data_IF_799334580496
#
_entry.id   IF_799334580496
#
_cell.length_a   1.000
_cell.length_b   1.000
_cell.length_c   1.000
_cell.angle_alpha   90.00
_cell.angle_beta   90.00
_cell.angle_gamma   90.00
#
_symmetry.space_group_name_H-M   'P 1'
#
loop_
_entity.id
_entity.type
_entity.pdbx_description
1 polymer ?
#
# COMPACT_ATOMS: atom_id res chain seq x y z
N UNK A 1 -53.42 -29.20 -21.38
CA UNK A 1 -52.24 -29.75 -22.33
C UNK A 1 -51.09 -28.89 -20.51
N UNK A 2 -50.61 -29.46 -19.95
CA UNK A 2 -49.53 -30.88 -20.02
C UNK A 2 -48.27 -30.18 -19.76
N UNK A 3 -48.04 -30.63 -19.05
CA UNK A 3 -45.94 -30.16 -18.70
C UNK A 3 -45.55 -29.49 -19.25
N UNK A 4 -44.60 -28.78 -18.50
CA UNK A 4 -43.32 -29.19 -18.19
C UNK A 4 -42.56 -28.11 -17.78
N UNK A 5 -42.00 -28.42 -15.83
CA UNK A 5 -41.47 -27.55 -15.64
C UNK A 5 -41.34 -28.11 -14.37
N UNK A 6 -41.50 -29.23 -13.63
CA UNK A 6 -41.17 -29.85 -12.40
C UNK A 6 -39.44 -30.51 -12.27
N UNK A 7 -38.75 -29.82 -12.74
CA UNK A 7 -37.39 -30.18 -12.78
C UNK A 7 -36.04 -29.71 -11.81
N UNK A 8 -36.49 -28.35 -11.42
CA UNK A 8 -35.10 -27.37 -10.81
C UNK A 8 -35.71 -27.38 -9.18
N UNK A 9 -36.66 -28.29 -8.58
CA UNK A 9 -36.62 -27.70 -7.25
C UNK A 9 -36.02 -29.32 -6.41
N UNK A 10 -35.33 -30.05 -7.27
CA UNK A 10 -34.61 -31.17 -6.61
C UNK A 10 -33.06 -31.07 -7.04
N UNK A 11 -32.55 -30.03 -7.62
CA UNK A 11 -31.54 -29.50 -7.68
C UNK A 11 -30.56 -29.15 -5.83
N UNK A 12 -31.48 -27.99 -5.27
CA UNK A 12 -30.94 -27.31 -4.37
C UNK A 12 -30.99 -28.65 -3.15
N UNK A 13 -31.19 -29.28 -3.01
CA UNK A 13 -31.74 -30.35 -1.76
C UNK A 13 -29.99 -30.81 -1.42
N UNK A 14 -29.94 -31.19 -3.11
CA UNK A 14 -28.57 -32.41 -3.13
C UNK A 14 -26.80 -31.51 -3.51
N UNK A 15 -27.14 -30.41 -3.02
CA UNK A 15 -26.20 -29.70 -2.79
C UNK A 15 -25.64 -29.11 -1.31
N UNK A 16 -26.65 -29.10 -1.10
CA UNK A 16 -27.24 -28.63 0.88
C UNK A 16 -26.17 -30.11 1.79
N UNK A 17 -26.77 -31.31 1.22
CA UNK A 17 -26.14 -32.58 2.39
C UNK A 17 -24.93 -32.82 1.41
N UNK A 18 -24.23 -32.49 0.86
CA UNK A 18 -22.68 -32.66 0.60
C UNK A 18 -22.27 -31.83 1.15
N UNK A 19 -22.10 -30.35 1.73
CA UNK A 19 -21.19 -29.82 2.39
C UNK A 19 -21.09 -29.71 3.89
N UNK A 20 -22.28 -30.55 4.51
CA UNK A 20 -22.05 -30.51 5.44
C UNK A 20 -21.53 -31.92 6.24
N UNK A 21 -21.37 -32.91 4.71
CA UNK A 21 -20.74 -34.62 5.79
C UNK A 21 -19.08 -34.72 5.39
N UNK A 22 -18.00 -33.58 5.09
CA UNK A 22 -16.95 -33.45 4.87
C UNK A 22 -16.09 -32.85 6.13
N UNK A 23 -16.91 -32.83 7.58
CA UNK A 23 -15.83 -32.01 8.54
C UNK A 23 -15.95 -33.20 10.06
N UNK A 24 -16.35 -33.98 9.70
CA UNK A 24 -16.25 -35.51 10.30
C UNK A 24 -14.64 -35.89 10.90
N UNK A 25 -14.14 -35.83 11.46
CA UNK A 25 -12.66 -36.76 11.54
C UNK A 25 -11.80 -37.26 10.95
N UNK A 26 -10.57 -37.18 10.76
CA UNK A 26 -9.47 -37.87 10.84
C UNK A 26 -8.23 -37.02 10.96
N UNK A 27 -7.85 -37.57 12.79
CA UNK A 27 -7.03 -36.98 13.11
C UNK A 27 -6.25 -38.18 14.03
N UNK A 28 -6.77 -39.08 14.08
CA UNK A 28 -5.76 -40.73 14.33
C UNK A 28 -4.73 -40.67 13.70
N UNK A 29 -3.51 -40.03 13.88
CA UNK A 29 -2.26 -40.34 13.64
C UNK A 29 -1.09 -40.13 13.91
N UNK A 30 -0.46 -40.74 15.01
CA UNK A 30 0.81 -40.38 15.53
C UNK A 30 1.08 -39.84 16.40
N UNK A 31 0.60 -40.42 17.78
CA UNK A 31 2.05 -40.88 18.18
C UNK A 31 1.93 -41.63 20.05
N UNK A 32 2.18 -42.98 19.70
CA UNK A 32 1.83 -43.83 20.95
C UNK A 32 2.70 -43.51 22.21
N UNK A 33 2.24 -43.47 23.20
CA UNK A 33 2.36 -44.07 24.82
C UNK A 33 3.64 -44.70 25.00
N UNK A 34 4.03 -43.88 26.37
CA UNK A 34 4.52 -44.57 27.28
C UNK A 34 4.32 -43.70 28.76
N UNK A 35 3.92 -44.30 29.44
CA UNK A 35 3.22 -44.06 30.89
C UNK A 35 4.50 -44.09 31.88
N UNK A 36 5.13 -43.45 32.86
CA UNK A 36 4.95 -43.78 34.38
C UNK A 36 4.79 -42.26 35.41
N UNK A 37 4.06 -42.81 35.93
CA UNK A 37 3.47 -42.11 36.88
C UNK A 37 4.19 -42.24 37.96
N UNK A 38 5.03 -41.10 38.50
CA UNK A 38 5.25 -40.83 39.80
C UNK A 38 5.47 -39.34 40.69
N UNK A 39 4.84 -38.59 41.01
CA UNK A 39 5.48 -37.84 42.29
C UNK A 39 5.52 -36.40 41.52
N UNK A 40 4.49 -35.47 42.19
CA UNK A 40 4.69 -33.92 42.68
C UNK A 40 6.15 -33.02 42.02
N UNK A 41 5.59 -32.58 41.15
CA UNK A 41 6.87 -31.41 40.54
C UNK A 41 5.75 -30.81 39.52
N UNK A 42 5.82 -29.15 40.24
CA UNK A 42 5.47 -27.77 39.82
C UNK A 42 5.65 -28.10 38.03
N UNK A 43 4.88 -27.88 37.53
CA UNK A 43 4.45 -28.68 35.69
C UNK A 43 5.56 -27.03 35.18
N UNK A 44 6.78 -27.63 35.08
CA UNK A 44 7.88 -26.23 33.98
C UNK A 44 7.11 -26.68 32.80
N UNK A 45 6.54 -25.31 32.50
CA UNK A 45 5.74 -24.96 31.28
C UNK A 45 6.32 -25.62 30.32
N UNK A 46 5.51 -26.80 30.11
CA UNK A 46 5.77 -27.72 28.63
C UNK A 46 5.33 -26.64 27.48
N UNK A 47 6.31 -26.66 26.54
CA UNK A 47 6.09 -25.60 25.51
C UNK A 47 5.09 -26.66 24.38
N UNK A 48 3.88 -26.66 24.88
CA UNK A 48 2.35 -27.54 24.17
C UNK A 48 2.37 -26.37 23.16
N UNK A 49 2.62 -25.99 22.08
CA UNK A 49 2.76 -25.30 21.00
C UNK A 49 1.12 -25.61 20.09
N UNK A 50 0.28 -25.91 20.89
CA UNK A 50 -1.08 -26.21 20.82
C UNK A 50 -1.88 -24.60 20.17
N UNK A 51 -2.84 -24.51 18.86
CA UNK A 51 -3.01 -23.60 18.31
C UNK A 51 -4.57 -23.19 19.16
N UNK A 52 -4.93 -22.77 20.15
CA UNK A 52 -5.80 -22.59 20.98
C UNK A 52 -6.45 -21.36 20.57
N UNK A 53 -6.04 -19.94 21.02
CA UNK A 53 -6.41 -19.00 20.87
C UNK A 53 -6.13 -18.27 19.12
N UNK A 54 -5.25 -19.27 18.44
CA UNK A 54 -5.18 -18.68 16.98
C UNK A 54 -6.08 -19.34 16.26
N UNK A 55 -6.97 -20.82 16.82
CA UNK A 55 -7.99 -21.23 16.04
C UNK A 55 -9.50 -20.43 16.30
N UNK A 56 -9.56 -20.44 17.84
CA UNK A 56 -10.68 -20.37 18.22
C UNK A 56 -10.87 -18.83 18.08
N UNK A 57 -9.80 -18.19 18.57
CA UNK A 57 -10.27 -16.38 18.05
C UNK A 57 -10.96 -15.41 19.21
N UNK A 58 -9.50 -15.79 20.16
CA UNK A 58 -10.20 -14.01 20.95
C UNK A 58 -9.31 -13.15 21.76
N UNK A 59 -9.15 -11.94 21.92
CA UNK A 59 -8.24 -11.01 22.15
C UNK A 59 -9.36 -9.69 22.03
N UNK A 60 -9.31 -9.09 23.58
CA UNK A 60 -9.54 -7.51 24.25
C UNK A 60 -11.04 -7.65 24.39
N UNK A 61 -11.62 -6.79 25.56
CA UNK A 61 -12.54 -6.93 26.30
C UNK A 61 -12.40 -8.57 27.09
N UNK A 62 -13.48 -8.28 27.86
CA UNK A 62 -13.79 -9.67 29.03
C UNK A 62 -15.19 -10.36 28.04
N UNK A 63 -15.00 -11.49 27.81
CA UNK A 63 -15.68 -12.75 27.06
C UNK A 63 -15.60 -13.79 27.59
N UNK A 64 -17.26 -13.95 28.19
CA UNK A 64 -17.17 -15.55 29.37
C UNK A 64 -17.68 -16.41 28.35
N UNK A 65 -17.41 -16.36 26.74
CA UNK A 65 -17.76 -17.57 25.96
C UNK A 65 -16.66 -17.92 25.12
N UNK A 66 -15.73 -16.87 25.14
CA UNK A 66 -14.22 -17.18 25.25
C UNK A 66 -13.97 -18.29 25.76
N UNK A 67 -13.74 -19.49 25.64
CA UNK A 67 -13.36 -20.48 25.81
C UNK A 67 -13.25 -21.99 25.54
N UNK A 68 -11.82 -22.71 25.53
CA UNK A 68 -12.15 -24.32 24.91
C UNK A 68 -11.57 -24.71 25.67
N UNK A 69 -11.28 -26.04 25.25
CA UNK A 69 -10.98 -27.24 26.10
C UNK A 69 -9.70 -27.48 25.84
N UNK A 70 -8.94 -27.54 27.26
CA UNK A 70 -7.45 -27.21 27.19
C UNK A 70 -7.52 -29.01 27.79
N UNK A 71 -7.57 -29.63 26.61
CA UNK A 71 -7.01 -31.76 27.23
C UNK A 71 -6.19 -31.92 27.88
N UNK A 72 -5.03 -31.29 27.68
CA UNK A 72 -3.59 -31.89 28.92
C UNK A 72 -3.77 -31.46 29.88
N UNK A 73 -4.62 -30.30 30.50
CA UNK A 73 -5.18 -30.07 32.09
C UNK A 73 -6.24 -30.56 32.04
N UNK A 74 -7.12 -31.45 31.35
CA UNK A 74 -8.74 -31.87 31.46
C UNK A 74 -9.10 -30.43 32.29
N UNK A 75 -8.93 -29.43 31.92
CA UNK A 75 -9.59 -28.05 32.38
C UNK A 75 -10.20 -27.26 31.05
N UNK A 76 -10.93 -26.13 31.19
CA UNK A 76 -11.44 -25.24 30.18
C UNK A 76 -9.98 -24.14 29.96
N UNK A 77 -9.31 -23.14 29.59
CA UNK A 77 -8.63 -22.52 29.00
C UNK A 77 -9.30 -21.04 28.51
N UNK A 78 -9.01 -19.88 28.57
CA UNK A 78 -9.39 -18.42 28.02
C UNK A 78 -8.58 -17.87 27.59
N UNK A 79 -9.34 -17.32 25.73
CA UNK A 79 -7.88 -16.12 25.14
C UNK A 79 -8.61 -15.04 24.99
N UNK A 80 -9.62 -14.33 26.02
CA UNK A 80 -9.56 -12.97 26.33
C UNK A 80 -8.66 -12.39 27.79
N UNK A 81 -8.92 -11.41 27.47
CA UNK A 81 -8.38 -10.14 28.24
C UNK A 81 -7.97 -10.56 29.57
N UNK A 82 -9.21 -11.42 30.20
CA UNK A 82 -9.52 -11.28 31.21
C UNK A 82 -8.93 -12.31 31.97
N UNK A 83 -8.22 -13.47 31.57
CA UNK A 83 -7.64 -14.94 31.77
C UNK A 83 -6.04 -14.51 32.51
N UNK A 84 -5.52 -13.03 32.42
CA UNK A 84 -4.47 -12.42 32.30
C UNK A 84 -4.23 -11.98 33.94
N UNK A 85 -4.49 -12.78 35.02
CA UNK A 85 -4.52 -12.42 36.46
C UNK A 85 -3.43 -13.01 36.66
N UNK A 86 -3.24 -13.36 38.50
CA UNK A 86 -2.05 -13.74 39.24
C UNK A 86 -2.21 -15.60 39.18
N UNK A 87 -3.70 -16.23 38.82
CA UNK A 87 -3.98 -17.65 38.57
C UNK A 87 -4.58 -17.28 37.32
N UNK A 88 -3.37 -17.26 36.19
CA UNK A 88 -3.81 -17.32 34.44
C UNK A 88 -4.53 -18.41 34.41
N UNK A 89 -5.64 -18.65 33.74
CA UNK A 89 -6.59 -19.59 33.39
C UNK A 89 -6.43 -19.53 31.47
N UNK A 90 -5.58 -19.14 31.10
CA UNK A 90 -5.11 -18.42 29.82
C UNK A 90 -4.62 -19.40 28.74
N UNK A 91 -5.06 -19.90 27.85
CA UNK A 91 -4.93 -21.03 26.95
C UNK A 91 -3.09 -20.42 26.77
N UNK A 92 -2.21 -21.84 25.93
CA UNK A 92 -0.83 -21.62 26.08
C UNK A 92 -0.24 -21.04 25.60
N UNK A 93 -0.94 -20.45 23.97
CA UNK A 93 -0.76 -19.82 23.17
C UNK A 93 -1.59 -17.92 23.00
N UNK A 94 -2.20 -17.71 24.43
CA UNK A 94 -2.68 -16.61 24.84
C UNK A 94 -1.72 -15.55 24.37
N UNK A 95 -0.87 -15.61 25.09
CA UNK A 95 0.55 -14.75 25.39
C UNK A 95 1.33 -14.25 23.81
N UNK A 96 1.49 -15.58 23.32
CA UNK A 96 2.16 -15.51 22.25
C UNK A 96 1.09 -14.99 20.90
N UNK A 97 -0.73 -14.76 21.00
CA UNK A 97 -1.45 -14.48 20.08
C UNK A 97 -1.76 -13.23 20.53
N UNK A 98 -1.98 -13.10 21.52
CA UNK A 98 -2.85 -12.01 22.27
C UNK A 98 -1.78 -10.39 22.34
N UNK A 99 -0.93 -11.01 23.10
CA UNK A 99 0.13 -10.23 23.56
C UNK A 99 1.84 -10.35 23.06
N UNK A 100 1.74 -10.99 21.89
CA UNK A 100 2.55 -10.38 21.04
C UNK A 100 2.83 -8.33 21.07
N UNK A 101 3.69 -8.02 21.99
CA UNK A 101 4.11 -6.96 21.69
C UNK A 101 3.87 -6.29 20.58
N UNK A 102 2.85 -5.35 20.37
CA UNK A 102 3.42 -4.39 19.54
C UNK A 102 4.50 -3.40 20.28
N UNK A 103 6.05 -4.11 20.91
CA UNK A 103 7.13 -3.37 20.44
C UNK A 103 6.79 -2.61 19.10
N UNK A 104 5.67 -1.80 18.98
CA UNK A 104 6.78 -0.98 17.82
C UNK A 104 7.73 0.26 18.61
N UNK A 105 9.41 0.40 18.16
CA UNK A 105 9.89 1.59 18.72
C UNK A 105 9.15 2.62 18.46
N UNK A 106 9.22 3.34 19.48
CA UNK A 106 8.30 4.03 19.61
C UNK A 106 8.47 4.94 18.07
N UNK A 107 6.81 4.79 17.76
CA UNK A 107 7.12 5.55 16.23
C UNK A 107 7.61 7.64 16.41
N UNK A 108 9.13 7.32 16.08
CA UNK A 108 9.31 8.66 15.90
C UNK A 108 9.11 9.35 14.30
N UNK A 109 8.56 8.29 13.86
CA UNK A 109 8.38 8.66 12.10
C UNK A 109 6.60 8.39 11.66
N UNK A 110 5.62 9.29 11.04
CA UNK A 110 4.34 9.26 11.15
C UNK A 110 4.42 8.23 9.44
N UNK A 111 3.44 7.18 9.75
CA UNK A 111 3.20 6.00 9.17
C UNK A 111 2.89 6.43 7.57
N UNK A 112 2.73 7.16 6.99
CA UNK A 112 3.03 7.49 6.00
C UNK A 112 4.14 8.71 5.41
N UNK A 113 5.07 8.42 4.50
CA UNK A 113 5.92 9.35 4.18
C UNK A 113 5.81 10.40 3.57
N UNK A 114 5.56 11.46 4.26
CA UNK A 114 5.25 12.55 3.41
C UNK A 114 6.16 12.75 2.39
N UNK A 115 5.43 12.66 1.30
CA UNK A 115 5.99 12.67 0.02
C UNK A 115 5.44 12.67 -1.24
N UNK A 116 5.98 12.61 -2.48
CA UNK A 116 5.83 12.62 -3.82
C UNK A 116 6.15 11.97 -4.69
N UNK A 117 5.52 11.04 -5.50
CA UNK A 117 5.54 10.35 -6.56
C UNK A 117 6.00 11.05 -7.63
N UNK A 118 7.00 10.60 -8.56
CA UNK A 118 6.87 11.16 -9.91
C UNK A 118 8.03 10.08 -10.80
N UNK A 119 8.13 9.50 -11.41
CA UNK A 119 8.76 8.81 -12.90
C UNK A 119 9.08 7.75 -12.38
N UNK A 120 8.46 7.22 -10.95
CA UNK A 120 8.61 5.99 -10.23
C UNK A 120 9.28 6.08 -9.40
N UNK A 121 10.31 7.15 -8.67
CA UNK A 121 11.02 7.65 -7.71
C UNK A 121 9.96 8.57 -6.81
N UNK A 122 10.69 8.39 -5.64
CA UNK A 122 9.92 8.63 -4.58
C UNK A 122 10.63 10.30 -3.60
N UNK A 123 9.87 11.21 -3.20
CA UNK A 123 10.30 12.26 -2.94
C UNK A 123 10.02 13.10 -1.76
N UNK A 124 10.64 13.52 -1.09
CA UNK A 124 10.49 13.94 0.09
C UNK A 124 9.52 15.18 0.02
N UNK A 125 8.63 14.95 1.43
CA UNK A 125 7.96 16.63 0.98
C UNK A 125 8.61 18.12 0.93
N UNK A 126 8.08 18.80 0.39
CA UNK A 126 8.83 19.88 0.19
C UNK A 126 9.63 20.32 -0.68
N UNK A 127 10.72 18.67 -1.49
CA UNK A 127 11.06 18.31 -2.49
C UNK A 127 10.81 19.42 -3.47
N UNK A 128 11.65 19.98 -4.26
CA UNK A 128 11.16 20.92 -5.23
C UNK A 128 12.56 20.41 -6.77
N UNK A 129 10.91 20.24 -7.47
CA UNK A 129 11.80 19.37 -9.10
C UNK A 129 11.30 20.86 -10.29
N UNK A 130 12.55 20.63 -11.08
CA UNK A 130 12.08 21.48 -12.31
C UNK A 130 11.34 20.66 -13.58
N UNK A 131 10.14 21.01 -13.77
CA UNK A 131 9.71 20.67 -14.92
C UNK A 131 9.87 21.94 -16.14
N UNK A 132 10.26 21.17 -17.16
CA UNK A 132 10.49 22.67 -18.16
C UNK A 132 10.89 23.88 -16.93
N UNK A 133 10.01 24.70 -17.67
CA UNK A 133 10.51 26.23 -17.23
C UNK A 133 9.35 26.51 -15.67
N UNK A 134 8.78 25.61 -15.53
CA UNK A 134 7.90 25.37 -14.37
C UNK A 134 9.05 24.87 -12.91
N UNK A 135 8.92 25.62 -11.98
CA UNK A 135 9.61 25.09 -10.61
C UNK A 135 8.07 24.02 -9.93
N UNK A 136 8.13 22.91 -9.43
CA UNK A 136 7.46 22.23 -8.40
C UNK A 136 7.85 21.49 -7.46
N UNK A 137 7.03 22.02 -6.33
CA UNK A 137 6.99 21.62 -4.73
C UNK A 137 6.57 20.45 -4.60
N UNK A 138 6.54 19.22 -3.58
CA UNK A 138 6.01 18.78 -3.05
C UNK A 138 5.19 19.03 -1.90
N UNK A 139 3.96 18.81 -2.35
CA UNK A 139 2.99 19.28 -1.31
C UNK A 139 1.80 18.43 -0.82
N UNK A 140 1.81 18.07 0.37
CA UNK A 140 0.86 17.01 0.80
C UNK A 140 0.53 15.35 -0.32
N UNK A 141 1.59 15.67 -0.52
CA UNK A 141 1.84 14.21 -1.76
C UNK A 141 0.97 14.39 -3.35
N UNK A 142 0.91 15.73 -3.37
CA UNK A 142 0.93 16.58 -4.78
C UNK A 142 1.51 17.36 -4.98
N UNK A 143 2.27 17.33 -6.54
CA UNK A 143 3.13 18.69 -7.03
C UNK A 143 2.41 19.69 -7.28
N UNK A 144 2.31 20.97 -6.59
CA UNK A 144 2.34 22.13 -6.99
C UNK A 144 3.01 23.07 -7.62
N UNK A 145 3.41 23.03 -9.07
CA UNK A 145 4.07 23.94 -9.58
C UNK A 145 3.64 24.94 -10.20
N UNK A 146 4.19 26.03 -10.51
CA UNK A 146 4.25 27.11 -11.30
C UNK A 146 3.76 26.81 -12.61
N UNK A 147 3.05 27.80 -12.99
CA UNK A 147 1.82 27.87 -13.93
C UNK A 147 2.30 29.18 -15.77
N UNK A 148 3.97 28.91 -15.68
CA UNK A 148 5.01 29.89 -16.50
C UNK A 148 4.32 29.14 -17.92
N UNK A 149 4.20 29.61 -19.01
CA UNK A 149 4.00 29.44 -20.42
C UNK A 149 5.68 29.10 -20.83
N UNK A 150 5.99 27.98 -20.93
CA UNK A 150 7.79 27.70 -21.52
C UNK A 150 7.66 27.95 -22.88
N UNK A 151 8.93 28.28 -23.18
CA UNK A 151 9.59 28.61 -24.70
C UNK A 151 9.09 27.84 -25.67
N UNK A 152 9.86 26.39 -24.97
CA UNK A 152 9.85 25.34 -25.88
C UNK A 152 8.30 24.58 -25.29
N UNK A 153 7.56 23.73 -25.71
CA UNK A 153 6.36 23.41 -25.55
C UNK A 153 6.14 21.88 -26.01
N UNK A 154 6.34 20.60 -25.33
CA UNK A 154 5.83 19.34 -26.18
C UNK A 154 4.79 18.89 -26.81
N UNK A 155 3.41 19.67 -26.28
CA UNK A 155 2.41 20.02 -27.02
C UNK A 155 2.05 20.38 -28.17
N UNK A 156 2.89 21.10 -28.84
CA UNK A 156 2.83 21.82 -29.68
C UNK A 156 3.66 21.29 -30.62
N UNK A 157 4.98 21.12 -30.30
CA UNK A 157 5.84 20.20 -31.34
C UNK A 157 5.00 18.46 -31.66
N UNK A 158 4.63 18.11 -30.92
CA UNK A 158 3.42 17.11 -31.23
C UNK A 158 1.89 17.41 -32.24
N UNK A 159 1.48 18.88 -31.71
CA UNK A 159 0.73 19.16 -32.64
C UNK A 159 1.25 19.79 -34.30
N UNK A 160 2.00 19.96 -34.15
CA UNK A 160 2.63 20.56 -35.54
C UNK A 160 3.16 19.41 -36.22
N UNK A 161 3.71 18.39 -35.54
CA UNK A 161 4.41 17.07 -36.66
C UNK A 161 3.22 16.32 -36.85
N UNK A 162 1.46 16.55 -36.71
CA UNK A 162 1.00 15.50 -36.64
C UNK A 162 0.25 16.16 -38.19
N UNK A 163 0.81 17.10 -38.84
CA UNK A 163 0.56 17.72 -39.99
C UNK A 163 1.61 17.48 -41.16
N UNK A 164 1.07 17.43 -42.31
CA UNK A 164 1.86 17.45 -43.60
C UNK A 164 2.50 18.71 -44.28
N UNK A 165 3.32 19.64 -43.33
CA UNK A 165 3.92 21.05 -43.95
C UNK A 165 5.37 20.67 -43.96
N UNK A 166 5.91 19.64 -45.43
CA UNK A 166 7.19 19.40 -45.18
C UNK A 166 8.31 20.02 -44.50
N UNK A 167 8.38 20.14 -42.78
CA UNK A 167 8.84 20.16 -42.09
C UNK A 167 8.43 19.78 -40.88
N UNK A 168 9.54 19.57 -39.81
CA UNK A 168 8.75 19.07 -38.54
C UNK A 168 9.40 20.10 -37.41
N UNK A 169 8.82 20.05 -36.30
CA UNK A 169 9.21 21.00 -35.24
C UNK A 169 10.07 19.82 -34.30
N UNK A 170 10.91 20.50 -33.59
CA UNK A 170 11.85 19.81 -32.79
C UNK A 170 12.10 20.63 -31.22
N UNK A 171 12.70 19.66 -30.47
CA UNK A 171 12.90 20.41 -29.06
C UNK A 171 14.36 20.98 -29.27
N UNK A 172 14.40 22.20 -29.08
CA UNK A 172 15.96 22.67 -29.29
C UNK A 172 15.94 23.01 -27.43
N UNK A 173 17.10 21.98 -27.00
CA UNK A 173 17.74 22.20 -25.41
C UNK A 173 17.90 23.37 -25.16
N UNK A 174 18.87 24.13 -26.15
CA UNK A 174 19.19 25.53 -25.33
C UNK A 174 18.03 26.59 -25.36
N UNK A 175 16.68 26.17 -25.48
CA UNK A 175 15.87 27.39 -24.72
C UNK A 175 14.86 26.38 -23.97
N UNK A 176 15.31 24.79 -23.66
CA UNK A 176 14.30 24.47 -22.60
C UNK A 176 14.81 24.64 -21.20
N UNK A 177 13.62 24.77 -20.66
CA UNK A 177 13.48 25.61 -19.42
C UNK A 177 13.40 27.07 -19.51
N UNK A 178 13.38 27.67 -20.37
CA UNK A 178 12.88 28.86 -20.74
C UNK A 178 11.40 29.31 -20.29
N UNK A 179 11.11 30.49 -19.96
CA UNK A 179 9.87 31.37 -19.99
C UNK A 179 9.39 31.17 -21.25
N UNK A 180 8.28 31.69 -21.94
CA UNK A 180 8.21 32.31 -23.47
C UNK A 180 8.11 33.83 -22.65
N UNK A 181 7.73 34.63 -21.60
CA UNK A 181 8.45 36.18 -21.54
C UNK A 181 9.70 36.16 -22.02
N UNK A 182 10.73 35.15 -20.92
CA UNK A 182 12.03 35.24 -21.37
C UNK A 182 12.71 34.96 -22.57
N UNK A 183 11.87 34.40 -23.51
CA UNK A 183 12.27 33.85 -24.73
C UNK A 183 11.52 35.51 -25.85
N UNK A 184 10.87 36.02 -25.24
CA UNK A 184 10.39 37.55 -26.30
C UNK A 184 11.46 38.11 -25.57
N UNK A 185 11.59 38.48 -24.58
CA UNK A 185 12.65 39.99 -23.88
C UNK A 185 14.18 39.59 -24.16
N UNK A 186 14.75 38.38 -24.39
CA UNK A 186 16.05 37.49 -24.78
C UNK A 186 16.75 37.29 -26.04
N UNK A 187 14.99 36.68 -26.88
CA UNK A 187 15.54 35.66 -28.06
C UNK A 187 15.23 36.32 -29.41
N UNK A 188 14.59 37.57 -29.29
CA UNK A 188 13.90 38.29 -30.20
C UNK A 188 14.84 39.29 -31.33
N UNK A 189 16.40 39.27 -30.36
CA UNK A 189 17.52 39.70 -31.13
C UNK A 189 17.21 41.59 -31.41
N UNK A 190 16.26 41.60 -30.69
CA UNK A 190 16.68 43.29 -30.83
C UNK A 190 17.31 43.62 -29.86
N UNK A 191 18.61 43.68 -29.98
CA UNK A 191 19.86 44.42 -30.18
C UNK A 191 19.74 45.90 -30.70
N UNK A 192 19.93 47.03 -29.84
CA UNK A 192 20.00 48.03 -30.99
C UNK A 192 20.88 48.01 -31.59
N UNK A 193 20.72 48.31 -33.28
CA UNK A 193 21.16 47.73 -34.44
C UNK A 193 22.69 49.23 -34.00
N UNK A 194 24.04 48.83 -34.21
CA UNK A 194 25.58 49.73 -33.61
C UNK A 194 24.88 51.48 -34.54
N UNK A 195 25.58 52.08 -33.85
CA UNK A 195 25.72 53.32 -34.12
C UNK A 195 25.91 53.33 -35.67
N UNK A 196 27.19 52.57 -36.08
CA UNK A 196 27.01 52.54 -37.62
C UNK A 196 25.76 51.92 -38.15
N UNK A 197 25.50 50.94 -37.89
CA UNK A 197 24.82 50.55 -38.69
C UNK A 197 23.15 51.39 -38.77
N UNK A 198 22.87 52.33 -37.84
CA UNK A 198 22.10 53.68 -38.20
C UNK A 198 22.37 55.31 -38.69
N UNK A 199 24.12 54.75 -38.86
CA UNK A 199 24.49 55.85 -39.34
C UNK A 199 24.66 55.37 -41.00
N UNK A 200 24.36 54.23 -41.49
CA UNK A 200 24.18 53.68 -43.38
C UNK A 200 23.04 55.09 -43.55
N UNK A 201 23.46 55.57 -44.70
CA UNK A 201 22.48 56.10 -45.62
C UNK A 201 22.03 54.97 -47.13
N UNK A 202 21.10 55.05 -47.86
CA UNK A 202 21.19 54.52 -48.70
C UNK A 202 21.65 54.90 -49.45
N UNK A 203 22.40 53.49 -50.65
CA UNK A 203 22.84 53.61 -51.74
C UNK A 203 21.87 53.80 -52.93
N UNK A 204 22.24 55.64 -53.42
CA UNK A 204 21.50 55.62 -54.80
C UNK A 204 22.17 54.52 -56.01
N UNK A 205 21.38 54.00 -56.77
CA UNK A 205 22.34 54.08 -58.18
C UNK A 205 22.38 55.07 -59.07
#
# INVERSE_FOLDING_TARGET
MRAWMFVSMQAEIWMEKQYLSQREVDLEAYFTRNHTVLQGTRFKRAIFQGQYCRNFGCCEDRDDGCVTEFYAANALCYCDKFCDRENSDCCPDYKSFCREEKEWPPHTQPWYPEGCFKDGQHYEEGSVIKENCNSCTCSGQQWKCSQHVCLVRSELIEQVNKGDYGWTAQNYSQFWGMTLEDGFKFRLGTLPPSPMLLSMNEMTE
#
